data_IF_807261926964
#
_entry.id   IF_807261926964
#
_cell.length_a   1.000
_cell.length_b   1.000
_cell.length_c   1.000
_cell.angle_alpha   90.00
_cell.angle_beta   90.00
_cell.angle_gamma   90.00
#
_symmetry.space_group_name_H-M   'P 1'
#
loop_
_entity.id
_entity.type
_entity.pdbx_description
1 polymer ?
#
# COMPACT_ATOMS: atom_id res chain seq x y z
N UNK A 1 2.74 52.05 -29.94
CA UNK A 1 3.61 51.54 -29.17
C UNK A 1 2.75 50.07 -28.34
N UNK A 2 3.01 48.91 -29.32
CA UNK A 2 2.75 47.94 -28.49
C UNK A 2 3.68 47.18 -27.75
N UNK A 3 3.07 46.71 -26.23
CA UNK A 3 3.79 46.31 -25.36
C UNK A 3 3.21 45.23 -25.51
N UNK A 4 4.09 44.12 -25.46
CA UNK A 4 4.21 42.88 -25.38
C UNK A 4 4.39 41.96 -24.41
N UNK A 5 3.38 41.94 -23.48
CA UNK A 5 3.00 40.86 -22.00
C UNK A 5 4.10 39.75 -22.42
N UNK A 6 4.63 39.66 -21.83
CA UNK A 6 5.48 38.58 -21.92
C UNK A 6 4.43 37.50 -20.90
N UNK A 7 3.72 36.51 -21.49
CA UNK A 7 3.29 35.45 -20.83
C UNK A 7 4.56 34.87 -20.32
N UNK A 8 4.56 34.78 -18.89
CA UNK A 8 5.48 33.96 -18.36
C UNK A 8 4.98 32.89 -17.93
N UNK A 9 4.27 31.61 -18.76
CA UNK A 9 4.19 30.61 -18.57
C UNK A 9 5.17 29.89 -16.90
N UNK A 10 5.03 29.71 -16.15
CA UNK A 10 5.51 29.12 -15.24
C UNK A 10 5.21 27.78 -15.26
N UNK A 11 5.88 26.87 -16.26
CA UNK A 11 6.07 25.74 -16.34
C UNK A 11 6.69 25.06 -14.96
N UNK A 12 5.75 24.91 -14.22
CA UNK A 12 6.76 23.63 -12.80
C UNK A 12 7.77 22.74 -13.61
N UNK A 13 8.73 23.29 -13.64
CA UNK A 13 9.83 22.13 -13.57
C UNK A 13 9.76 20.65 -13.29
N UNK A 14 9.24 19.71 -13.76
CA UNK A 14 9.77 18.49 -12.93
C UNK A 14 10.98 18.27 -13.12
N UNK A 15 11.38 17.90 -12.35
CA UNK A 15 13.20 18.16 -12.81
C UNK A 15 13.14 16.40 -12.95
N UNK A 16 14.20 16.02 -14.22
CA UNK A 16 13.84 15.17 -14.07
C UNK A 16 14.99 14.30 -13.56
N UNK A 17 15.14 14.04 -12.20
CA UNK A 17 14.90 13.19 -10.76
C UNK A 17 14.24 12.32 -10.32
N UNK A 18 12.76 13.09 -10.42
CA UNK A 18 11.93 12.16 -10.49
C UNK A 18 10.91 11.52 -11.31
N UNK A 19 11.91 11.16 -12.56
CA UNK A 19 11.35 10.33 -13.83
C UNK A 19 11.47 8.70 -13.23
N UNK A 20 12.61 8.60 -12.38
CA UNK A 20 13.25 7.38 -12.26
C UNK A 20 13.00 6.84 -10.48
N UNK A 21 12.01 7.52 -9.52
CA UNK A 21 11.63 7.15 -8.57
C UNK A 21 10.54 6.09 -8.91
N UNK A 22 10.44 5.00 -8.69
CA UNK A 22 9.75 3.83 -8.60
C UNK A 22 9.04 4.64 -7.18
N UNK A 23 7.67 4.29 -7.23
CA UNK A 23 6.70 4.11 -6.43
C UNK A 23 6.94 3.24 -5.61
N UNK A 24 7.02 3.13 -4.04
CA UNK A 24 6.90 2.31 -3.42
C UNK A 24 5.91 2.29 -2.21
N UNK A 25 5.41 1.24 -1.97
CA UNK A 25 4.28 1.02 -1.72
C UNK A 25 4.53 -0.12 -0.18
N UNK A 26 3.65 0.18 0.88
CA UNK A 26 4.01 0.18 1.75
C UNK A 26 2.60 -0.34 2.44
N UNK A 27 2.83 -0.80 3.63
CA UNK A 27 1.11 -1.32 4.37
C UNK A 27 0.91 -0.80 6.12
N UNK A 28 0.29 -0.10 6.24
CA UNK A 28 0.02 0.52 7.65
C UNK A 28 -1.38 0.64 8.42
N UNK A 29 -1.22 1.24 9.79
CA UNK A 29 -2.77 1.29 9.78
C UNK A 29 -3.24 3.03 10.50
N UNK A 30 -4.32 2.92 10.17
CA UNK A 30 -4.73 4.47 10.13
C UNK A 30 -4.21 5.32 11.75
N UNK A 31 -3.86 4.76 12.87
CA UNK A 31 -3.33 5.25 13.76
C UNK A 31 -1.96 5.91 13.87
N UNK A 32 -1.23 5.73 12.25
CA UNK A 32 -0.02 6.32 11.93
C UNK A 32 -0.03 7.33 10.80
N UNK A 33 -1.25 7.58 10.34
CA UNK A 33 -1.14 8.77 9.53
C UNK A 33 -0.37 10.21 9.40
N UNK A 34 -0.30 10.34 10.79
CA UNK A 34 0.86 11.71 10.86
C UNK A 34 2.22 11.34 10.56
N UNK A 35 2.37 10.03 11.06
CA UNK A 35 3.86 9.65 10.06
C UNK A 35 4.04 9.78 8.78
N UNK A 36 2.91 8.72 8.32
CA UNK A 36 2.80 8.69 6.62
C UNK A 36 2.92 9.61 6.24
N UNK A 37 2.52 10.96 7.06
CA UNK A 37 2.28 12.69 6.19
C UNK A 37 3.32 12.91 6.50
N UNK A 38 4.15 12.73 7.84
CA UNK A 38 5.49 13.86 7.50
C UNK A 38 6.33 12.59 6.82
N UNK A 39 6.45 11.51 6.36
CA UNK A 39 7.28 11.81 4.90
C UNK A 39 6.56 11.14 3.74
N UNK A 40 5.29 11.90 3.23
CA UNK A 40 5.22 12.66 2.07
C UNK A 40 4.24 10.69 1.38
N UNK A 41 4.10 10.37 2.20
CA UNK A 41 3.14 8.92 2.16
C UNK A 41 1.91 8.94 1.94
N UNK A 42 1.48 8.88 1.12
CA UNK A 42 -0.37 8.62 0.79
C UNK A 42 -0.79 7.17 1.47
N UNK A 43 -2.37 7.70 2.02
CA UNK A 43 -3.02 6.66 2.66
C UNK A 43 -4.00 6.40 2.03
N UNK A 44 -3.84 4.79 1.63
CA UNK A 44 -5.30 4.56 0.89
C UNK A 44 -5.95 3.08 2.01
N UNK A 45 -7.03 3.46 2.18
CA UNK A 45 -8.04 2.23 2.90
C UNK A 45 -8.27 1.31 2.25
N UNK A 46 -8.00 -0.01 2.51
CA UNK A 46 -8.16 -1.16 2.14
C UNK A 46 -9.31 -2.04 3.27
N UNK A 47 -9.17 -1.34 4.17
CA UNK A 47 -10.51 -2.00 4.93
C UNK A 47 -12.14 -1.62 4.45
N UNK A 48 -13.01 -2.72 4.83
CA UNK A 48 -14.11 -2.57 4.33
C UNK A 48 -14.96 -1.14 4.82
N UNK A 49 -14.82 -0.65 6.37
CA UNK A 49 -15.33 0.59 6.72
C UNK A 49 -14.29 1.53 6.59
N UNK A 50 -14.54 3.06 6.37
CA UNK A 50 -13.64 4.11 6.35
C UNK A 50 -14.08 5.05 7.49
N UNK A 51 -12.91 5.17 8.24
CA UNK A 51 -12.94 6.03 9.33
C UNK A 51 -13.47 7.27 8.38
N UNK A 52 -14.85 7.68 9.25
CA UNK A 52 -15.51 8.86 8.43
C UNK A 52 -14.29 10.44 8.62
N UNK A 53 -13.60 10.37 9.35
CA UNK A 53 -12.77 11.78 9.97
C UNK A 53 -11.38 11.90 8.56
N UNK A 54 -11.31 10.91 7.63
CA UNK A 54 -10.24 10.61 7.32
C UNK A 54 -10.63 10.79 5.63
N UNK A 55 -10.05 12.13 4.65
CA UNK A 55 -11.11 11.39 3.44
C UNK A 55 -9.18 11.04 2.89
N UNK A 56 -9.27 10.01 2.81
CA UNK A 56 -8.35 8.74 1.92
C UNK A 56 -9.24 7.69 0.97
N UNK A 57 -8.37 7.73 -0.35
CA UNK A 57 -9.07 6.68 -1.09
C UNK A 57 -9.51 5.26 -0.05
N UNK A 58 -10.36 4.40 -1.02
CA UNK A 58 -10.46 3.52 -0.88
C UNK A 58 -10.66 2.17 -1.79
N UNK A 59 -9.85 1.43 -1.54
CA UNK A 59 -9.95 0.21 -2.72
C UNK A 59 -10.88 -1.06 -2.17
N UNK A 60 -12.20 -0.97 -2.51
CA UNK A 60 -13.29 -2.05 -1.93
C UNK A 60 -12.98 -3.36 -2.80
N UNK A 61 -11.96 -3.45 -4.02
CA UNK A 61 -12.11 -4.77 -4.62
C UNK A 61 -11.03 -5.75 -3.75
N UNK A 62 -9.92 -5.28 -3.07
CA UNK A 62 -9.26 -5.78 -2.01
C UNK A 62 -9.79 -5.76 -0.57
N UNK A 63 -10.58 -5.41 -0.42
CA UNK A 63 -11.44 -5.48 1.51
C UNK A 63 -11.53 -6.45 1.15
N UNK A 64 -12.05 -7.45 3.04
CA UNK A 64 -12.49 -8.51 3.46
C UNK A 64 -14.17 -7.75 3.06
N UNK A 65 -15.00 -9.16 2.93
CA UNK A 65 -16.39 -8.72 3.50
C UNK A 65 -17.12 -8.73 4.58
N UNK A 66 -18.19 -7.91 4.86
CA UNK A 66 -18.86 -7.55 6.36
C UNK A 66 -18.83 -9.37 6.99
N UNK A 67 -18.91 -10.41 6.25
CA UNK A 67 -19.16 -11.72 7.15
C UNK A 67 -18.05 -12.01 7.26
N UNK A 68 -16.68 -11.75 6.74
CA UNK A 68 -15.35 -11.93 6.74
C UNK A 68 -15.40 -11.61 8.46
N UNK A 69 -15.38 -9.74 8.80
CA UNK A 69 -15.29 -9.11 9.89
C UNK A 69 -16.17 -9.28 10.60
N UNK A 70 -17.20 -9.82 10.96
CA UNK A 70 -18.35 -10.19 11.35
C UNK A 70 -18.22 -11.25 12.66
N UNK A 71 -17.19 -11.71 13.40
CA UNK A 71 -17.15 -12.59 14.38
C UNK A 71 -17.86 -14.02 13.57
N UNK A 72 -18.17 -13.97 13.32
CA UNK A 72 -18.84 -15.73 12.81
C UNK A 72 -18.40 -16.31 12.20
N UNK A 73 -17.02 -15.83 10.89
CA UNK A 73 -16.05 -16.19 9.92
C UNK A 73 -14.80 -16.93 11.10
N UNK A 74 -14.83 -18.38 10.43
CA UNK A 74 -13.09 -18.72 11.54
C UNK A 74 -12.39 -17.84 10.97
N UNK A 75 -11.07 -18.00 11.59
CA UNK A 75 -9.87 -17.78 11.09
C UNK A 75 -9.04 -18.44 9.63
N UNK A 76 -9.15 -19.81 9.62
CA UNK A 76 -9.16 -21.04 8.61
C UNK A 76 -10.35 -20.66 7.19
N UNK A 77 -11.55 -20.20 7.55
CA UNK A 77 -12.39 -19.66 6.68
C UNK A 77 -11.97 -17.98 6.08
N UNK A 78 -11.71 -17.38 6.66
CA UNK A 78 -10.96 -15.84 6.47
C UNK A 78 -9.99 -15.93 5.41
N UNK A 79 -8.86 -17.08 5.64
CA UNK A 79 -8.05 -17.05 4.51
C UNK A 79 -8.60 -17.35 3.37
N UNK A 80 -9.28 -18.88 3.14
CA UNK A 80 -9.68 -19.24 1.94
C UNK A 80 -10.82 -18.08 1.33
N UNK A 81 -11.42 -17.41 2.10
CA UNK A 81 -12.65 -16.34 1.42
C UNK A 81 -11.59 -15.51 0.89
N UNK A 82 -10.55 -14.49 1.50
CA UNK A 82 -9.34 -13.60 1.50
C UNK A 82 -8.62 -14.02 0.24
N UNK A 83 -7.95 -15.27 -0.12
CA UNK A 83 -7.64 -15.96 -1.37
C UNK A 83 -8.45 -16.05 -2.40
N UNK A 84 -9.44 -15.99 -2.36
CA UNK A 84 -10.98 -16.51 -3.57
C UNK A 84 -10.74 -14.83 -4.00
N UNK A 85 -11.09 -13.95 -3.14
CA UNK A 85 -10.93 -12.45 -3.14
C UNK A 85 -9.85 -12.21 -4.00
N UNK A 86 -8.83 -12.45 -3.64
CA UNK A 86 -7.28 -11.77 -4.24
C UNK A 86 -7.40 -12.70 -5.89
N UNK A 87 -7.47 -13.79 -5.93
CA UNK A 87 -7.35 -14.61 -6.80
C UNK A 87 -8.25 -14.11 -7.92
N UNK A 88 -9.58 -13.53 -7.50
CA UNK A 88 -10.09 -12.92 -8.91
C UNK A 88 -10.03 -11.28 -9.12
N UNK A 89 -8.43 -11.13 -8.57
CA UNK A 89 -7.71 -9.69 -9.25
C UNK A 89 -6.58 -9.98 -9.67
N UNK A 90 -6.23 -8.81 -10.80
CA UNK A 90 -5.11 -9.08 -11.71
C UNK A 90 -4.25 -8.18 -10.35
N UNK A 91 -3.00 -8.59 -10.46
CA UNK A 91 -2.10 -7.86 -9.36
C UNK A 91 -1.41 -6.61 -9.80
N UNK A 92 -1.33 -6.62 -11.17
CA UNK A 92 -0.49 -5.70 -12.01
C UNK A 92 -1.77 -4.82 -12.69
N UNK A 93 -2.74 -5.13 -12.06
CA UNK A 93 -3.85 -3.58 -12.70
C UNK A 93 -4.62 -3.19 -11.28
N UNK A 94 -4.24 -4.02 -9.83
CA UNK A 94 -4.52 -3.53 -8.38
C UNK A 94 -3.24 -2.35 -8.41
N UNK A 95 -1.91 -2.83 -8.83
CA UNK A 95 -0.93 -1.88 -8.45
C UNK A 95 -1.20 -0.09 -9.84
N UNK A 96 -1.64 -0.87 -10.93
CA UNK A 96 -1.87 0.44 -11.47
C UNK A 96 -3.25 1.21 -11.01
N UNK A 97 -4.32 1.02 -10.11
CA UNK A 97 -4.89 1.35 -9.50
C UNK A 97 -4.57 2.06 -8.08
N UNK A 98 -3.73 1.57 -7.41
CA UNK A 98 -2.78 2.02 -6.51
C UNK A 98 -1.84 3.22 -7.08
N UNK A 99 -1.38 3.53 -8.06
CA UNK A 99 -0.76 4.29 -9.09
C UNK A 99 -1.89 5.82 -9.16
N UNK A 100 -2.73 4.88 -9.36
CA UNK A 100 -3.89 6.37 -9.95
C UNK A 100 -3.97 6.87 -8.87
N UNK A 101 -5.07 6.12 -7.98
CA UNK A 101 -5.06 6.70 -6.64
C UNK A 101 -3.94 7.72 -6.27
N UNK A 102 -2.62 7.17 -6.02
CA UNK A 102 -1.41 8.15 -4.75
C UNK A 102 -0.96 9.17 -5.94
N UNK A 103 -1.38 9.56 -7.57
CA UNK A 103 -0.68 10.30 -8.18
C UNK A 103 0.74 9.76 -8.49
N UNK A 104 1.29 8.60 -8.25
CA UNK A 104 2.63 8.26 -8.42
C UNK A 104 3.48 7.99 -7.19
N UNK A 105 2.52 9.03 -5.92
CA UNK A 105 3.36 9.02 -5.04
C UNK A 105 3.49 7.24 -4.15
N UNK A 106 4.71 7.63 -3.19
CA UNK A 106 4.67 6.65 -2.34
C UNK A 106 3.28 7.19 -1.73
N UNK A 107 3.17 5.33 -1.10
CA UNK A 107 1.39 4.84 -0.39
C UNK A 107 1.62 3.84 0.50
N UNK A 108 1.00 3.90 1.00
CA UNK A 108 0.60 2.85 2.57
C UNK A 108 -0.85 2.60 2.09
N UNK A 109 -0.94 1.14 1.98
CA UNK A 109 -2.45 0.36 2.26
C UNK A 109 -2.47 0.17 3.58
N UNK A 110 -3.42 1.06 4.16
CA UNK A 110 -4.40 1.18 5.12
C UNK A 110 -5.31 0.19 6.17
N UNK A 111 -4.85 -0.39 7.21
CA UNK A 111 -6.29 -0.67 7.84
C UNK A 111 -6.20 -0.42 9.13
N UNK A 112 -7.43 -0.67 10.27
CA UNK A 112 -7.13 -0.88 11.48
C UNK A 112 -6.07 -1.33 12.70
N UNK A 113 -5.73 -2.24 12.04
CA UNK A 113 -4.98 -2.95 13.56
C UNK A 113 -3.71 -2.64 13.08
N UNK A 114 -3.12 -2.82 14.29
CA UNK A 114 -1.62 -2.41 14.74
C UNK A 114 -0.45 -3.15 13.96
N UNK A 115 0.37 -3.09 13.72
CA UNK A 115 1.56 -3.89 13.19
C UNK A 115 1.33 -5.34 14.28
N UNK A 116 1.49 -6.52 14.03
CA UNK A 116 1.87 -7.34 15.20
C UNK A 116 0.52 -8.20 14.85
N UNK A 117 -0.76 -7.72 15.26
CA UNK A 117 -1.57 -7.89 14.98
C UNK A 117 -1.79 -9.05 13.41
N UNK A 118 -3.14 -9.97 13.51
CA UNK A 118 -3.95 -10.27 12.44
C UNK A 118 -4.83 -9.30 11.67
N UNK A 119 -3.52 -9.15 10.02
CA UNK A 119 -5.24 -8.10 9.44
C UNK A 119 -4.92 -8.52 7.93
N UNK A 120 -5.40 -8.66 6.92
CA UNK A 120 -5.75 -8.87 5.81
C UNK A 120 -4.22 -8.14 5.18
N UNK A 121 -4.07 -6.85 5.19
CA UNK A 121 -2.77 -5.96 4.53
C UNK A 121 -2.20 -6.58 4.19
N UNK A 122 -1.31 -8.03 5.39
CA UNK A 122 -0.28 -7.91 5.50
C UNK A 122 -0.36 -9.68 4.66
N UNK A 123 -1.62 -10.17 3.95
CA UNK A 123 -1.74 -11.17 2.95
C UNK A 123 -1.74 -10.72 1.73
N UNK A 124 -2.38 -9.47 1.52
CA UNK A 124 -2.64 -8.42 0.54
C UNK A 124 -0.87 -8.35 -0.01
N UNK A 125 -0.49 -7.56 1.12
CA UNK A 125 0.96 -7.27 0.61
C UNK A 125 1.90 -8.38 0.09
N UNK A 126 1.95 -9.28 0.79
CA UNK A 126 2.54 -10.81 0.54
C UNK A 126 2.00 -11.46 -1.16
N UNK A 127 0.65 -10.84 -1.59
CA UNK A 127 0.20 -11.34 -2.72
C UNK A 127 0.67 -10.51 -3.65
N UNK A 128 0.66 -9.07 -3.54
CA UNK A 128 0.85 -7.81 -4.97
C UNK A 128 2.67 -8.32 -4.79
N UNK A 129 3.60 -8.83 -3.93
CA UNK A 129 4.78 -9.03 -4.17
C UNK A 129 5.05 -10.58 -4.77
N UNK A 130 4.71 -11.12 -4.66
CA UNK A 130 4.83 -12.56 -5.33
C UNK A 130 4.09 -12.55 -6.73
N UNK A 131 3.42 -11.97 -6.96
CA UNK A 131 2.19 -11.90 -8.36
C UNK A 131 3.22 -10.17 -9.14
N UNK A 132 3.97 -9.75 -8.67
CA UNK A 132 4.29 -8.28 -9.00
C UNK A 132 5.90 -8.24 -9.01
N UNK A 133 6.60 -8.75 -7.89
CA UNK A 133 7.98 -8.57 -7.54
C UNK A 133 8.27 -6.71 -7.04
N UNK A 134 7.30 -6.47 -6.80
CA UNK A 134 7.55 -5.18 -5.98
C UNK A 134 7.38 -5.44 -4.27
N UNK A 135 8.13 -4.86 -3.84
CA UNK A 135 8.29 -4.96 -2.22
C UNK A 135 7.05 -4.18 -1.70
N UNK A 136 6.71 -5.22 -0.82
CA UNK A 136 5.50 -3.98 0.21
C UNK A 136 5.66 -4.86 1.48
N UNK A 137 5.99 -3.69 2.16
CA UNK A 137 6.57 -4.13 3.86
C UNK A 137 5.85 -2.96 4.46
N UNK A 138 6.13 -3.33 5.46
CA UNK A 138 4.96 -2.50 7.06
C UNK A 138 6.15 -1.45 7.43
N UNK A 139 5.30 -0.43 6.95
CA UNK A 139 5.78 1.14 7.36
C UNK A 139 6.41 1.21 8.32
N UNK A 140 7.48 1.37 8.91
CA UNK A 140 8.24 1.75 10.10
C UNK A 140 8.81 0.41 10.57
N UNK A 141 8.24 -0.53 10.41
CA UNK A 141 9.08 -1.90 11.06
C UNK A 141 10.20 -2.36 10.21
N UNK A 142 11.11 -2.58 10.74
CA UNK A 142 12.16 -3.00 10.24
C UNK A 142 12.42 -4.82 10.62
N UNK A 143 12.23 -5.42 9.20
CA UNK A 143 12.41 -6.50 9.14
C UNK A 143 14.12 -7.24 9.77
N UNK A 144 14.16 -7.54 11.14
CA UNK A 144 15.24 -7.96 11.59
C UNK A 144 15.59 -9.53 9.97
N UNK A 145 16.41 -8.96 9.21
CA UNK A 145 16.81 -10.13 8.93
C UNK A 145 17.57 -10.97 9.76
N UNK A 146 16.98 -12.09 9.48
CA UNK A 146 17.71 -13.01 10.47
C UNK A 146 18.97 -13.13 9.68
N UNK A 147 20.42 -13.31 10.49
CA UNK A 147 21.48 -13.76 9.64
C UNK A 147 21.71 -14.87 8.95
N UNK A 148 21.89 -14.98 7.71
CA UNK A 148 22.04 -16.22 7.11
C UNK A 148 22.64 -16.77 8.09
N UNK A 149 22.53 -18.09 8.41
CA UNK A 149 23.79 -18.96 8.83
C UNK A 149 23.84 -19.62 7.80
N UNK A 150 25.32 -18.85 7.09
CA UNK A 150 25.96 -20.47 5.95
C UNK A 150 26.32 -21.27 7.11
N UNK A 151 25.78 -22.50 6.63
CA UNK A 151 26.08 -23.87 6.97
C UNK A 151 27.53 -23.67 6.34
N UNK A 152 28.00 -23.50 7.11
CA UNK A 152 29.92 -23.89 7.27
C UNK A 152 29.57 -25.59 6.96
N UNK A 153 29.74 -26.11 5.83
CA UNK A 153 30.17 -27.34 6.12
C UNK A 153 31.76 -27.51 6.35
N UNK A 154 31.53 -28.16 7.53
CA UNK A 154 32.33 -28.63 7.88
C UNK A 154 33.24 -29.60 7.85
N UNK A 155 33.60 -29.46 6.80
CA UNK A 155 34.44 -31.03 5.92
C UNK A 155 35.36 -30.59 4.96
#
# INVERSE_FOLDING_TARGET
MTKSGAFYVTFSIFTPENKNKRMKIYTSYFGNIRNLNKEGIKAICVAIGKPKFLNVPQMLNVCPTRYMISGACSYEEYLNLYDRILASQDANIVVEQIKALSDGQDVALCCYEKPGDFCHRHILAKWLTENTGIEVAEFGVVEKKEPKYEQASLF
#
